data_IF_561164424534
#
_entry.id   IF_561164424534
#
_cell.length_a   1.000
_cell.length_b   1.000
_cell.length_c   1.000
_cell.angle_alpha   90.00
_cell.angle_beta   90.00
_cell.angle_gamma   90.00
#
_symmetry.space_group_name_H-M   'P 1'
#
loop_
_entity.id
_entity.type
_entity.pdbx_description
1 polymer ?
#
# COMPACT_ATOMS: atom_id res chain seq x y z
N UNK A 1 -11.75 31.20 9.99
CA UNK A 1 -10.60 30.17 9.99
C UNK A 1 -11.28 28.63 9.54
N UNK A 2 -11.19 28.23 8.69
CA UNK A 2 -11.42 26.83 8.17
C UNK A 2 -10.91 25.70 9.07
N UNK A 3 -12.15 24.97 9.23
CA UNK A 3 -11.58 23.75 9.99
C UNK A 3 -10.83 22.70 8.86
N UNK A 4 -10.01 22.04 9.74
CA UNK A 4 -9.34 20.78 8.65
C UNK A 4 -9.67 19.46 9.73
N UNK A 5 -10.13 18.52 8.82
CA UNK A 5 -10.50 16.74 9.32
C UNK A 5 -9.11 16.18 8.56
N UNK A 6 -8.60 15.65 9.79
CA UNK A 6 -7.98 14.63 9.80
C UNK A 6 -8.41 13.29 10.08
N UNK A 7 -7.77 12.26 9.12
CA UNK A 7 -8.29 10.51 9.36
C UNK A 7 -6.76 10.10 9.56
N UNK A 8 -6.66 8.92 10.19
CA UNK A 8 -5.33 8.56 10.60
C UNK A 8 -5.86 6.92 9.90
N UNK A 9 -4.80 6.53 9.00
CA UNK A 9 -5.09 4.93 9.02
C UNK A 9 -3.78 4.31 9.22
N UNK A 10 -4.06 3.39 9.82
CA UNK A 10 -2.96 2.35 10.26
C UNK A 10 -3.34 1.02 8.95
N UNK A 11 -2.65 0.71 8.06
CA UNK A 11 -2.75 -0.99 7.40
C UNK A 11 -2.73 -2.40 8.51
N UNK A 12 -3.47 -2.98 8.65
CA UNK A 12 -3.23 -3.87 9.80
C UNK A 12 -2.44 -4.80 8.55
N UNK A 13 -1.39 -5.16 8.95
CA UNK A 13 -0.98 -6.42 8.29
C UNK A 13 -0.15 -5.91 6.95
N UNK A 14 0.66 -4.87 6.77
CA UNK A 14 0.49 -4.12 5.72
C UNK A 14 0.90 -4.40 4.37
N UNK A 15 2.32 -5.29 5.23
CA UNK A 15 3.62 -5.84 4.33
C UNK A 15 2.56 -7.05 3.92
N UNK A 16 1.96 -8.08 4.73
CA UNK A 16 1.47 -9.14 4.29
C UNK A 16 0.23 -8.91 3.35
N UNK A 17 -0.67 -8.03 3.52
CA UNK A 17 -1.83 -7.68 2.46
C UNK A 17 -1.41 -7.33 0.97
N UNK A 18 -0.26 -7.13 0.90
CA UNK A 18 0.10 -6.73 -0.42
C UNK A 18 -0.24 -7.61 -1.76
N UNK A 19 -1.12 -7.69 -2.41
CA UNK A 19 -1.81 -8.39 -3.89
C UNK A 19 -0.09 -8.50 -4.66
N UNK A 20 0.51 -9.82 -4.88
CA UNK A 20 1.07 -9.83 -5.79
C UNK A 20 0.91 -9.89 -7.62
N UNK A 21 -0.27 -9.92 -7.47
CA UNK A 21 -0.61 -9.85 -9.34
C UNK A 21 -0.77 -8.52 -9.56
N UNK A 22 -1.21 -7.81 -8.51
CA UNK A 22 -1.76 -5.85 -8.16
C UNK A 22 -0.31 -5.37 -8.19
N UNK A 23 0.93 -6.05 -7.86
CA UNK A 23 1.56 -5.21 -7.21
C UNK A 23 2.45 -5.81 -8.65
N UNK A 24 2.82 -6.49 -9.61
CA UNK A 24 3.28 -6.93 -11.17
C UNK A 24 2.72 -5.86 -12.06
N UNK A 25 1.38 -5.63 -11.81
CA UNK A 25 0.59 -4.67 -12.64
C UNK A 25 1.28 -3.62 -12.20
N UNK A 26 1.10 -3.12 -11.34
CA UNK A 26 1.81 -1.58 -11.25
C UNK A 26 2.98 -1.47 -11.56
N UNK A 27 3.64 -2.86 -11.14
CA UNK A 27 5.12 -2.18 -11.94
C UNK A 27 5.22 -2.16 -13.59
N UNK A 28 4.37 -2.89 -14.17
CA UNK A 28 4.31 -2.77 -15.47
C UNK A 28 4.07 -1.25 -15.77
N UNK A 29 2.95 -0.60 -15.42
CA UNK A 29 2.35 0.37 -15.29
C UNK A 29 3.28 1.44 -15.44
N UNK A 30 4.19 1.36 -14.37
CA UNK A 30 5.31 2.29 -14.47
C UNK A 30 6.00 2.45 -14.88
N UNK A 31 6.39 1.07 -16.09
CA UNK A 31 7.60 1.14 -17.07
C UNK A 31 8.40 0.39 -16.71
N UNK A 32 8.64 -0.29 -15.90
CA UNK A 32 9.63 -1.30 -15.41
C UNK A 32 9.64 -2.15 -16.59
N UNK A 33 11.03 -2.53 -16.74
CA UNK A 33 10.96 -3.57 -17.98
C UNK A 33 10.86 -5.04 -17.94
N UNK A 34 9.94 -5.70 -18.64
CA UNK A 34 9.57 -7.15 -18.17
C UNK A 34 10.45 -8.33 -18.35
N UNK A 35 12.04 -8.08 -17.76
CA UNK A 35 13.01 -9.28 -17.58
C UNK A 35 13.17 -8.87 -16.26
N UNK A 36 13.09 -7.45 -15.65
CA UNK A 36 13.25 -7.38 -14.11
C UNK A 36 12.17 -7.45 -13.16
N UNK A 37 10.67 -7.48 -14.21
CA UNK A 37 9.67 -7.58 -13.63
C UNK A 37 9.44 -9.24 -13.67
N UNK A 38 10.02 -9.56 -14.27
CA UNK A 38 10.43 -11.51 -14.36
C UNK A 38 10.98 -11.77 -13.45
N UNK A 39 12.72 -11.45 -12.84
CA UNK A 39 13.07 -12.31 -11.84
C UNK A 39 12.63 -11.08 -10.86
N UNK A 40 11.83 -10.62 -10.39
CA UNK A 40 11.32 -10.30 -9.31
C UNK A 40 10.01 -10.91 -8.97
N UNK A 41 9.23 -11.62 -10.07
CA UNK A 41 8.29 -12.17 -9.75
C UNK A 41 8.86 -13.77 -9.39
N UNK A 42 10.25 -14.14 -9.85
CA UNK A 42 10.74 -15.25 -9.55
C UNK A 42 11.60 -15.06 -8.22
N UNK A 43 11.75 -14.03 -7.96
CA UNK A 43 12.21 -14.14 -6.27
C UNK A 43 11.05 -14.21 -5.42
N UNK A 44 9.75 -13.62 -5.70
CA UNK A 44 8.74 -14.14 -5.07
C UNK A 44 7.77 -15.52 -5.14
N UNK A 45 8.19 -16.09 -6.35
CA UNK A 45 7.61 -17.14 -6.72
C UNK A 45 8.20 -18.26 -5.83
N UNK A 46 7.12 -19.06 -4.88
CA UNK A 46 7.67 -20.66 -4.26
C UNK A 46 8.13 -20.43 -2.77
N UNK A 47 7.79 -19.22 -2.27
CA UNK A 47 8.43 -18.60 -1.27
C UNK A 47 8.05 -19.50 0.24
N UNK A 48 8.54 -20.38 0.83
CA UNK A 48 7.92 -21.09 2.01
C UNK A 48 8.72 -20.26 3.06
N UNK A 49 8.39 -20.60 4.33
CA UNK A 49 8.80 -19.87 5.43
C UNK A 49 8.40 -21.22 6.53
N UNK A 50 9.70 -20.78 7.32
CA UNK A 50 9.31 -22.12 8.77
C UNK A 50 9.08 -21.18 10.21
N UNK A 51 8.38 -21.36 10.71
CA UNK A 51 8.07 -20.90 12.12
C UNK A 51 9.60 -21.26 13.20
N UNK A 52 10.25 -20.44 13.62
CA UNK A 52 11.09 -21.36 14.81
C UNK A 52 10.47 -20.49 16.33
N UNK A 53 10.22 -21.52 17.54
CA UNK A 53 9.59 -21.62 18.05
C UNK A 53 11.24 -21.76 19.60
N UNK A 54 11.97 -21.27 19.94
CA UNK A 54 12.91 -21.94 20.67
C UNK A 54 13.80 -23.20 20.17
N UNK A 55 13.49 -24.09 20.55
CA UNK A 55 13.65 -25.62 20.23
C UNK A 55 12.94 -26.25 19.16
N UNK A 56 12.09 -25.65 18.85
CA UNK A 56 11.33 -26.04 17.45
C UNK A 56 10.87 -25.52 16.23
N UNK A 57 10.85 -26.31 15.31
CA UNK A 57 10.74 -25.86 14.39
C UNK A 57 9.89 -26.19 13.37
N UNK A 58 8.67 -25.38 13.26
CA UNK A 58 7.52 -26.06 12.19
C UNK A 58 7.97 -26.53 10.75
N UNK A 59 7.21 -26.93 10.10
CA UNK A 59 7.13 -27.72 9.17
C UNK A 59 6.89 -26.46 8.18
N UNK A 60 7.87 -26.62 6.93
CA UNK A 60 7.83 -25.40 6.18
C UNK A 60 6.51 -25.36 5.12
N UNK A 61 5.58 -24.10 5.20
CA UNK A 61 4.56 -23.72 4.39
C UNK A 61 4.86 -22.72 3.73
N UNK A 62 3.77 -22.26 2.52
CA UNK A 62 4.20 -21.35 1.43
C UNK A 62 3.29 -20.44 1.46
N UNK A 63 3.97 -19.29 1.05
CA UNK A 63 3.64 -18.22 1.40
C UNK A 63 3.14 -17.30 -0.06
N UNK A 64 1.62 -16.97 0.07
CA UNK A 64 0.88 -17.46 -0.98
C UNK A 64 0.49 -15.85 -1.51
N UNK A 65 1.23 -15.08 -0.12
CA UNK A 65 0.75 -13.19 -1.10
C UNK A 65 1.94 -12.36 0.42
N UNK A 66 2.01 -11.30 0.07
CA UNK A 66 2.91 -10.13 0.56
C UNK A 66 4.19 -10.21 0.48
N UNK A 67 4.56 -9.38 0.61
CA UNK A 67 6.21 -8.73 0.77
C UNK A 67 6.94 -9.15 1.85
N UNK A 68 8.12 -9.74 1.81
CA UNK A 68 9.30 -9.90 2.98
C UNK A 68 9.20 -9.04 3.85
N UNK A 69 9.21 -9.07 5.19
CA UNK A 69 9.66 -8.21 6.60
C UNK A 69 11.30 -8.43 6.41
N UNK A 70 12.27 -7.08 6.43
CA UNK A 70 13.39 -7.26 6.20
C UNK A 70 13.71 -7.43 5.33
N UNK A 71 13.40 -7.17 3.80
CA UNK A 71 13.58 -7.55 2.76
C UNK A 71 13.82 -6.18 2.22
N UNK A 72 15.04 -5.47 1.75
CA UNK A 72 15.21 -3.75 1.21
C UNK A 72 14.36 -3.31 0.08
N UNK A 73 13.36 -4.14 -0.53
CA UNK A 73 12.49 -3.88 -1.83
C UNK A 73 11.26 -3.73 -1.32
N UNK A 74 10.80 -4.47 0.01
CA UNK A 74 9.58 -4.77 0.37
C UNK A 74 8.81 -3.14 0.70
N UNK A 75 9.46 -2.24 1.26
CA UNK A 75 9.35 -0.82 1.34
C UNK A 75 9.03 0.00 0.05
N UNK A 76 9.76 -0.30 -0.63
CA UNK A 76 9.69 0.06 -1.92
C UNK A 76 8.31 -0.30 -2.63
N UNK A 77 7.92 -1.50 -2.86
CA UNK A 77 6.91 -2.53 -3.34
C UNK A 77 5.29 -1.89 -2.20
N UNK A 78 5.61 -1.79 -1.24
CA UNK A 78 4.69 -1.31 0.03
C UNK A 78 4.06 0.37 -0.70
N UNK A 79 4.86 0.70 -0.65
CA UNK A 79 5.25 2.33 -0.89
C UNK A 79 4.33 2.22 -2.64
N UNK A 80 4.80 1.57 -3.12
CA UNK A 80 4.49 2.05 -4.85
C UNK A 80 2.78 1.43 -4.51
N UNK A 81 2.50 0.07 -4.35
CA UNK A 81 1.17 -0.26 -3.87
C UNK A 81 -0.07 0.55 -3.40
N UNK A 82 0.40 0.71 -2.14
CA UNK A 82 -0.28 1.86 -1.04
C UNK A 82 -0.25 3.11 -2.23
N UNK A 83 0.78 3.75 -2.70
CA UNK A 83 0.28 4.87 -3.75
C UNK A 83 -0.80 4.38 -5.06
N UNK A 84 -1.06 3.64 -5.69
CA UNK A 84 -1.46 3.20 -6.46
C UNK A 84 -2.84 2.90 -5.85
N UNK A 85 -2.97 2.35 -5.03
CA UNK A 85 -4.08 2.37 -4.29
C UNK A 85 -5.12 3.85 -4.17
N UNK A 86 -3.95 4.11 -3.22
CA UNK A 86 -4.86 5.43 -2.71
C UNK A 86 -4.92 6.38 -4.04
N UNK A 87 -4.30 6.35 -5.10
CA UNK A 87 -4.83 7.37 -6.61
C UNK A 87 -5.74 6.58 -6.86
N UNK A 88 -6.02 5.36 -6.88
CA UNK A 88 -7.21 5.17 -7.49
C UNK A 88 -8.51 5.37 -6.58
N UNK A 89 -8.11 5.27 -5.49
CA UNK A 89 -9.69 5.51 -4.62
C UNK A 89 -9.68 7.16 -4.50
N UNK A 90 -8.72 8.02 -4.73
CA UNK A 90 -9.35 9.53 -4.94
C UNK A 90 -9.06 9.87 -6.37
N UNK A 91 -9.50 9.08 -7.34
CA UNK A 91 -9.02 9.60 -8.87
C UNK A 91 -10.26 11.10 -9.25
N UNK A 92 -11.26 10.86 -8.42
CA UNK A 92 -12.68 11.45 -8.91
C UNK A 92 -12.42 13.14 -8.35
N UNK A 93 -11.48 13.11 -7.11
CA UNK A 93 -11.35 14.31 -6.43
C UNK A 93 -10.13 14.84 -6.10
N UNK A 94 -9.65 15.72 -7.65
CA UNK A 94 -8.45 16.06 -7.45
C UNK A 94 -8.74 17.82 -6.60
N UNK A 95 -10.20 17.87 -5.96
CA UNK A 95 -9.97 19.10 -5.34
C UNK A 95 -10.30 18.63 -3.86
N UNK A 96 -9.99 17.43 -3.60
CA UNK A 96 -10.33 17.67 -2.04
C UNK A 96 -8.71 17.50 -1.44
N UNK A 97 -8.56 17.79 -0.14
CA UNK A 97 -7.35 17.92 0.42
C UNK A 97 -7.46 19.37 0.98
N UNK A 98 -6.28 20.17 1.72
CA UNK A 98 -5.61 21.46 2.26
C UNK A 98 -4.84 22.12 0.92
N UNK A 99 -5.24 23.13 0.73
CA UNK A 99 -4.37 24.16 -0.55
C UNK A 99 -3.46 24.73 0.70
N UNK A 100 -2.10 24.46 0.90
CA UNK A 100 -0.98 25.11 1.37
C UNK A 100 0.12 25.67 -0.01
N UNK A 101 0.55 26.90 0.05
CA UNK A 101 1.52 27.44 -0.65
C UNK A 101 1.01 26.74 -2.52
N UNK A 102 -0.39 27.05 -2.80
CA UNK A 102 -0.81 26.57 -4.18
C UNK A 102 -0.74 25.18 -4.72
N UNK A 103 -0.12 24.22 -3.51
CA UNK A 103 -0.35 23.15 -3.96
C UNK A 103 -1.52 22.39 -2.40
N UNK A 104 -1.94 21.34 -3.72
CA UNK A 104 -3.16 20.64 -2.92
C UNK A 104 -2.51 18.99 -2.24
N UNK A 105 -2.36 19.30 -0.43
CA UNK A 105 -2.35 18.11 0.35
C UNK A 105 -3.15 17.41 0.78
N UNK A 106 -3.80 16.57 0.14
CA UNK A 106 -4.83 15.27 0.89
C UNK A 106 -4.41 14.24 1.63
N UNK A 107 -2.93 13.94 1.63
CA UNK A 107 -2.19 13.22 2.39
C UNK A 107 -1.39 13.05 2.35
N UNK A 108 -0.70 12.43 3.75
CA UNK A 108 0.56 12.24 4.45
C UNK A 108 0.98 10.97 4.44
N UNK A 109 2.09 10.20 4.28
CA UNK A 109 2.40 9.07 4.62
C UNK A 109 4.15 9.25 5.16
N UNK A 110 3.93 8.11 6.49
CA UNK A 110 5.15 7.60 6.55
C UNK A 110 5.62 6.08 7.01
N UNK A 111 5.50 5.25 6.10
CA UNK A 111 5.71 4.07 6.36
C UNK A 111 4.55 3.07 5.63
N UNK A 112 3.78 2.32 6.58
CA UNK A 112 2.24 2.03 6.81
C UNK A 112 1.49 3.08 7.35
N UNK A 113 2.23 3.78 7.92
CA UNK A 113 1.09 5.17 8.58
C UNK A 113 0.33 6.03 7.58
N UNK A 114 -0.63 6.47 7.21
CA UNK A 114 -1.41 7.18 6.04
C UNK A 114 -2.42 7.85 7.04
N UNK A 115 -1.69 9.37 6.66
CA UNK A 115 -3.02 10.83 7.47
C UNK A 115 -3.66 11.13 6.10
N UNK A 116 -4.99 11.29 5.84
CA UNK A 116 -6.23 11.98 5.14
C UNK A 116 -6.32 13.58 5.50
N UNK A 117 -6.19 14.41 5.26
CA UNK A 117 -6.77 15.50 5.34
C UNK A 117 -7.78 16.26 4.43
N UNK A 118 -8.15 17.02 4.72
CA UNK A 118 -9.85 17.43 4.11
C UNK A 118 -10.32 18.67 4.58
N UNK A 119 -11.31 19.59 3.90
CA UNK A 119 -11.75 20.76 4.49
C UNK A 119 -12.82 20.32 4.91
N UNK A 120 -13.85 19.08 4.96
CA UNK A 120 -14.85 18.68 5.42
C UNK A 120 -14.75 16.99 5.55
N UNK A 121 -15.72 16.81 6.48
CA UNK A 121 -15.79 15.02 7.12
C UNK A 121 -16.55 14.58 5.84
N UNK A 122 -17.19 15.01 4.85
CA UNK A 122 -17.68 14.31 3.71
C UNK A 122 -16.80 13.86 2.66
N UNK A 123 -15.72 14.45 2.54
CA UNK A 123 -14.70 14.36 1.70
C UNK A 123 -13.40 13.41 2.22
N UNK A 124 -13.65 13.02 3.39
CA UNK A 124 -12.58 12.33 3.83
C UNK A 124 -13.54 10.60 3.85
N UNK A 125 -15.15 10.52 4.12
CA UNK A 125 -15.97 9.60 3.78
C UNK A 125 -15.87 8.47 2.60
N UNK A 126 -15.77 9.28 1.60
CA UNK A 126 -15.98 8.92 0.40
C UNK A 126 -14.52 7.70 0.21
N UNK A 127 -13.38 7.86 0.15
CA UNK A 127 -11.78 7.23 0.31
C UNK A 127 -12.07 5.79 0.83
N UNK A 128 -12.89 6.13 1.98
CA UNK A 128 -12.81 5.20 3.29
C UNK A 128 -13.57 3.86 3.11
N UNK A 129 -15.17 4.48 2.53
CA UNK A 129 -16.16 3.55 1.83
C UNK A 129 -15.51 2.57 0.22
N UNK A 130 -14.87 3.01 -0.20
CA UNK A 130 -14.19 2.61 -1.61
C UNK A 130 -13.03 2.01 -1.44
N UNK A 131 -11.95 1.65 -0.16
CA UNK A 131 -11.14 0.54 0.29
C UNK A 131 -11.85 -0.03 0.96
N UNK A 132 -12.78 -0.37 1.51
CA UNK A 132 -13.19 -1.61 1.78
C UNK A 132 -13.92 -2.32 1.06
N UNK A 133 -14.45 -1.83 0.07
CA UNK A 133 -15.23 -2.59 -1.19
C UNK A 133 -14.20 -3.44 -2.15
N UNK A 134 -12.95 -3.04 -2.17
CA UNK A 134 -11.57 -3.33 -2.62
C UNK A 134 -11.28 -4.97 -2.11
N UNK A 135 -11.56 -6.00 -1.30
CA UNK A 135 -11.25 -7.28 -1.15
C UNK A 135 -11.89 -8.05 -1.82
#
# INVERSE_FOLDING_TARGET
MKNIYFCFTDYAKAFACVDDSKLWKILKEMGIRDHLSCLLRNLYAGQEATGRTGHETTDCFQIGKGVRQGCILSPCFFNLYAKCIMRNAWLEEAQAGIKIAERNINSLRYADNTTLMAESEEELKKPLDESESGE
#
